data_IF_117658505647
#
_entry.id   IF_117658505647
#
_cell.length_a   1.000
_cell.length_b   1.000
_cell.length_c   1.000
_cell.angle_alpha   90.00
_cell.angle_beta   90.00
_cell.angle_gamma   90.00
#
_symmetry.space_group_name_H-M   'P 1'
#
loop_
_entity.id
_entity.type
_entity.pdbx_description
1 polymer ?
#
# COMPACT_ATOMS: atom_id res chain seq x y z
N UNK A 1 -15.56 25.37 -35.33
CA UNK A 1 -14.63 25.76 -34.82
C UNK A 1 -14.24 26.95 -35.08
N UNK A 2 -14.08 28.01 -34.21
CA UNK A 2 -13.18 29.21 -34.57
C UNK A 2 -12.00 28.80 -34.62
N UNK A 3 -10.89 29.16 -35.62
CA UNK A 3 -9.52 29.52 -35.38
C UNK A 3 -8.73 30.26 -34.26
N UNK A 4 -8.12 29.83 -33.54
CA UNK A 4 -7.23 30.34 -32.51
C UNK A 4 -6.20 31.35 -33.07
N UNK A 5 -6.19 31.59 -33.95
CA UNK A 5 -5.28 32.61 -34.49
C UNK A 5 -6.23 34.01 -34.78
N UNK A 6 -7.95 33.90 -34.75
CA UNK A 6 -8.37 34.71 -34.99
C UNK A 6 -9.43 35.03 -33.68
N UNK A 7 -8.92 35.15 -32.60
CA UNK A 7 -9.07 34.79 -31.07
C UNK A 7 -7.95 36.05 -30.84
N UNK A 8 -6.90 36.14 -31.22
CA UNK A 8 -5.76 36.71 -30.61
C UNK A 8 -5.53 38.36 -31.44
N UNK A 9 -5.19 39.38 -30.81
CA UNK A 9 -5.03 40.79 -30.99
C UNK A 9 -3.87 40.14 -32.13
N UNK A 10 -4.45 41.27 -33.51
CA UNK A 10 -2.88 40.65 -34.72
C UNK A 10 -2.12 41.39 -34.06
N UNK A 11 -1.86 42.70 -33.58
CA UNK A 11 -0.51 42.79 -33.28
C UNK A 11 0.43 42.03 -32.22
N UNK A 12 -0.49 41.47 -31.37
CA UNK A 12 0.36 40.28 -30.15
C UNK A 12 0.79 39.05 -30.84
N UNK A 13 -0.46 38.76 -31.88
CA UNK A 13 0.14 37.72 -33.04
C UNK A 13 1.36 37.60 -33.52
N UNK A 14 1.71 39.30 -34.10
CA UNK A 14 2.67 39.09 -34.82
C UNK A 14 4.05 39.09 -34.05
N UNK A 15 3.96 40.11 -33.13
CA UNK A 15 5.12 39.84 -32.06
C UNK A 15 5.17 38.92 -31.35
N UNK A 16 4.28 37.66 -31.72
CA UNK A 16 4.70 35.96 -30.87
C UNK A 16 4.92 35.29 -31.78
N UNK A 17 4.31 35.60 -33.23
CA UNK A 17 4.89 34.57 -33.87
C UNK A 17 6.27 35.08 -34.64
N UNK A 18 6.99 36.26 -34.53
CA UNK A 18 8.48 36.71 -34.72
C UNK A 18 8.78 36.18 -33.13
N UNK A 19 8.73 36.27 -32.66
CA UNK A 19 9.79 36.52 -31.47
C UNK A 19 10.11 35.30 -30.14
N UNK A 20 8.73 34.54 -30.58
CA UNK A 20 8.98 33.24 -29.91
C UNK A 20 8.44 31.61 -31.06
N UNK A 21 7.78 32.04 -31.96
CA UNK A 21 7.66 31.10 -33.34
C UNK A 21 8.72 31.16 -34.03
N UNK A 22 9.57 32.50 -34.34
CA UNK A 22 10.10 32.54 -35.33
C UNK A 22 9.77 32.40 -36.71
N UNK A 23 8.54 32.72 -37.08
CA UNK A 23 7.61 32.07 -38.09
C UNK A 23 6.93 33.40 -38.52
N UNK A 24 7.00 33.43 -39.91
CA UNK A 24 5.22 34.18 -40.75
C UNK A 24 4.18 34.18 -39.97
N UNK A 25 3.14 35.39 -39.85
CA UNK A 25 2.12 34.56 -39.24
C UNK A 25 0.95 33.90 -40.51
N UNK A 26 1.17 33.57 -41.44
CA UNK A 26 0.86 32.60 -42.10
C UNK A 26 1.45 31.13 -42.29
N UNK A 27 2.56 31.05 -42.13
CA UNK A 27 3.19 29.95 -41.38
C UNK A 27 3.07 29.41 -40.53
N UNK A 28 2.30 30.01 -39.29
CA UNK A 28 2.02 28.76 -37.85
C UNK A 28 0.77 28.75 -38.12
N UNK A 29 1.15 27.37 -37.37
CA UNK A 29 -0.27 26.79 -37.71
C UNK A 29 -1.26 26.97 -36.61
N UNK A 30 -2.53 26.75 -36.22
CA UNK A 30 -3.52 26.68 -34.77
C UNK A 30 -2.79 25.62 -33.95
N UNK A 31 -2.34 24.98 -33.71
CA UNK A 31 -1.66 23.98 -32.85
C UNK A 31 -0.42 24.45 -32.87
N UNK A 32 0.54 25.20 -33.12
CA UNK A 32 1.62 25.18 -32.50
C UNK A 32 1.40 26.58 -31.22
N UNK A 33 0.47 27.69 -31.83
CA UNK A 33 -0.01 28.88 -30.80
C UNK A 33 -0.54 28.17 -29.35
N UNK A 34 -1.26 27.27 -29.61
CA UNK A 34 -1.82 26.21 -28.80
C UNK A 34 -1.10 25.35 -27.51
N UNK A 35 0.25 24.91 -28.68
CA UNK A 35 1.32 24.59 -27.85
C UNK A 35 2.28 25.40 -27.40
N UNK A 36 2.37 26.77 -27.43
CA UNK A 36 2.66 27.48 -26.99
C UNK A 36 2.12 28.32 -26.23
N UNK A 37 1.13 28.72 -25.92
CA UNK A 37 0.39 28.84 -24.63
C UNK A 37 0.07 27.75 -23.71
N UNK A 38 0.30 26.76 -24.25
CA UNK A 38 -0.09 25.46 -23.05
C UNK A 38 1.46 25.46 -22.49
N UNK A 39 2.64 25.82 -23.18
CA UNK A 39 4.25 25.93 -22.30
C UNK A 39 4.02 27.30 -21.92
N UNK A 40 3.26 28.22 -22.21
CA UNK A 40 3.49 29.35 -21.33
C UNK A 40 2.44 29.19 -20.22
N UNK A 41 1.53 28.97 -20.27
CA UNK A 41 -0.12 28.92 -19.27
C UNK A 41 0.42 27.46 -18.30
N UNK A 42 1.21 26.79 -18.41
CA UNK A 42 1.24 25.53 -17.77
C UNK A 42 0.06 25.14 -17.51
N UNK A 43 -0.47 24.46 -18.20
CA UNK A 43 -1.82 24.07 -17.36
C UNK A 43 -1.35 23.13 -16.54
N UNK A 44 -1.63 23.68 -14.73
CA UNK A 44 -1.39 22.76 -14.03
C UNK A 44 -1.93 21.39 -13.95
N UNK A 45 -2.01 20.58 -14.26
CA UNK A 45 -2.36 19.38 -14.27
C UNK A 45 -3.09 19.10 -13.37
N UNK A 46 -3.99 17.93 -13.62
CA UNK A 46 -4.50 17.81 -11.97
C UNK A 46 -3.66 16.65 -11.55
N UNK A 47 -2.99 17.20 -10.36
CA UNK A 47 -2.23 16.56 -9.62
C UNK A 47 -2.57 15.55 -8.66
N UNK A 48 -3.85 15.26 -8.52
CA UNK A 48 -4.16 14.16 -7.73
C UNK A 48 -4.13 12.58 -8.92
N UNK A 49 -4.72 12.90 -10.30
CA UNK A 49 -4.35 12.13 -11.27
C UNK A 49 -3.53 11.97 -12.04
N UNK A 50 -2.18 12.90 -12.51
CA UNK A 50 -0.96 12.77 -12.57
C UNK A 50 -0.08 11.58 -11.62
N UNK A 51 0.03 12.41 -10.28
CA UNK A 51 0.55 11.17 -9.05
C UNK A 51 -0.08 10.18 -8.73
N UNK A 52 -1.36 9.35 -9.02
CA UNK A 52 -2.08 8.51 -8.86
C UNK A 52 -1.34 7.78 -10.13
N UNK A 53 -1.45 8.13 -11.33
CA UNK A 53 -1.50 7.03 -12.63
C UNK A 53 -0.11 6.66 -12.58
N UNK A 54 0.84 7.73 -12.37
CA UNK A 54 2.51 7.75 -12.68
C UNK A 54 3.25 7.29 -11.68
N UNK A 55 2.95 7.45 -10.47
CA UNK A 55 3.59 7.34 -9.44
C UNK A 55 3.24 6.07 -8.00
N UNK A 56 3.84 5.26 -8.03
CA UNK A 56 3.74 4.08 -7.26
C UNK A 56 4.78 3.46 -7.17
N UNK A 57 4.80 2.70 -5.72
CA UNK A 57 5.82 2.10 -5.27
C UNK A 57 6.25 0.61 -5.87
N UNK A 58 7.45 0.25 -6.75
CA UNK A 58 7.53 -0.38 -7.46
C UNK A 58 7.45 -1.98 -6.74
N UNK A 59 6.63 -2.64 -7.13
CA UNK A 59 6.29 -4.46 -6.09
C UNK A 59 7.78 -4.84 -5.97
N UNK A 60 7.90 -4.84 -7.20
CA UNK A 60 8.48 -6.15 -8.45
C UNK A 60 10.03 -5.52 -7.70
N UNK A 61 10.50 -4.95 -7.45
CA UNK A 61 12.08 -4.78 -6.72
C UNK A 61 12.22 -5.03 -5.42
N UNK A 62 12.67 -6.24 -5.21
CA UNK A 62 13.15 -6.82 -3.54
C UNK A 62 13.79 -6.06 -2.72
N UNK A 63 14.68 -5.10 -3.51
CA UNK A 63 15.14 -4.18 -2.08
C UNK A 63 14.66 -3.35 -1.88
N UNK A 64 13.63 -3.12 -0.65
CA UNK A 64 12.91 -2.03 -0.30
C UNK A 64 13.40 -0.93 0.02
N UNK A 65 14.94 -0.69 0.14
CA UNK A 65 15.29 0.66 0.15
C UNK A 65 15.72 0.88 -1.55
N UNK A 66 15.70 0.16 -2.34
CA UNK A 66 15.96 0.97 -3.69
C UNK A 66 14.65 1.28 -4.20
N UNK A 67 13.63 0.43 -3.66
CA UNK A 67 12.36 0.89 -3.89
C UNK A 67 11.90 1.99 -3.38
N UNK A 68 11.87 2.29 -2.32
CA UNK A 68 11.44 3.65 -1.94
C UNK A 68 12.47 4.41 -2.37
N UNK A 69 13.56 4.70 -2.62
CA UNK A 69 14.60 5.58 -3.44
C UNK A 69 13.76 6.15 -4.44
N UNK A 70 14.00 5.10 -5.03
CA UNK A 70 12.99 4.99 -6.77
C UNK A 70 12.01 5.55 -6.51
N UNK A 71 10.90 5.54 -5.73
CA UNK A 71 9.62 5.95 -5.16
C UNK A 71 10.50 7.85 -5.44
N UNK A 72 11.04 8.06 -4.36
CA UNK A 72 11.22 9.85 -4.62
C UNK A 72 11.82 10.46 -5.37
N UNK A 73 12.54 9.51 -6.25
CA UNK A 73 12.99 9.82 -7.64
C UNK A 73 12.29 9.90 -8.77
N UNK A 74 11.25 8.79 -8.96
CA UNK A 74 10.28 9.02 -10.00
C UNK A 74 9.21 10.45 -9.63
N UNK A 75 8.97 10.52 -8.65
CA UNK A 75 8.46 11.62 -7.99
C UNK A 75 8.83 13.13 -8.12
N UNK A 76 10.12 13.22 -8.05
CA UNK A 76 11.13 14.20 -8.79
C UNK A 76 11.13 14.22 -9.99
N UNK A 77 11.48 13.01 -10.91
CA UNK A 77 11.23 13.13 -12.24
C UNK A 77 9.59 13.45 -12.52
N UNK A 78 9.30 13.62 -12.36
CA UNK A 78 7.71 14.13 -12.82
C UNK A 78 7.32 15.33 -12.17
N UNK A 79 7.60 15.96 -11.14
CA UNK A 79 7.66 17.48 -10.79
C UNK A 79 8.83 17.96 -12.03
N UNK A 80 9.51 17.43 -12.28
CA UNK A 80 10.54 18.18 -12.85
C UNK A 80 9.90 18.31 -14.54
N UNK A 81 9.83 17.20 -14.95
CA UNK A 81 8.99 16.92 -16.65
C UNK A 81 7.78 18.05 -16.64
N UNK A 82 6.86 18.20 -15.54
CA UNK A 82 6.07 19.14 -15.35
C UNK A 82 5.75 20.66 -14.81
N UNK A 83 7.13 20.54 -14.34
CA UNK A 83 7.25 22.31 -14.27
C UNK A 83 6.72 22.60 -12.75
N UNK A 84 6.82 21.61 -12.01
CA UNK A 84 6.32 22.04 -10.96
C UNK A 84 7.07 22.18 -9.80
N UNK A 85 8.01 22.96 -9.89
CA UNK A 85 9.20 22.70 -9.10
C UNK A 85 9.25 23.44 -8.10
N UNK A 86 7.97 24.83 -8.20
CA UNK A 86 7.54 25.66 -7.54
C UNK A 86 6.34 25.35 -6.36
N UNK A 87 5.70 24.71 -6.98
CA UNK A 87 4.57 23.94 -6.07
C UNK A 87 4.77 22.81 -5.59
N UNK A 88 5.48 21.68 -5.58
CA UNK A 88 6.08 20.56 -5.07
C UNK A 88 7.57 20.26 -4.81
N UNK A 89 8.77 21.35 -5.02
CA UNK A 89 10.10 20.97 -4.93
C UNK A 89 10.49 20.83 -3.50
N UNK A 90 11.33 20.67 -3.00
CA UNK A 90 12.28 20.29 -1.59
C UNK A 90 12.51 21.74 -1.25
N UNK A 91 13.10 22.90 -2.39
CA UNK A 91 13.89 23.66 -2.80
C UNK A 91 14.56 24.35 -0.89
N UNK A 92 14.38 26.09 -1.09
CA UNK A 92 15.50 26.44 -0.27
C UNK A 92 13.95 26.51 0.94
N UNK A 93 14.56 26.20 2.56
CA UNK A 93 13.59 26.12 3.23
C UNK A 93 13.18 27.33 3.87
N UNK A 94 14.07 28.53 3.63
CA UNK A 94 14.14 29.85 3.98
C UNK A 94 12.97 30.74 3.00
N UNK A 95 12.84 30.25 1.80
CA UNK A 95 11.75 30.69 0.81
C UNK A 95 10.02 30.99 1.56
N UNK A 96 9.56 32.30 1.20
CA UNK A 96 8.33 32.33 1.16
C UNK A 96 7.26 30.82 0.68
N UNK A 97 6.47 30.31 1.70
CA UNK A 97 5.71 29.50 1.66
C UNK A 97 6.04 27.98 1.63
N UNK A 98 7.45 27.73 1.97
CA UNK A 98 8.09 25.98 2.26
C UNK A 98 7.25 25.39 2.59
N UNK A 99 6.63 25.99 4.09
CA UNK A 99 5.70 24.90 4.86
C UNK A 99 4.58 24.35 3.82
N UNK A 100 3.68 25.30 3.64
CA UNK A 100 2.77 24.90 2.46
C UNK A 100 3.22 23.79 1.19
N UNK A 101 3.93 24.33 0.55
CA UNK A 101 4.64 23.72 -0.26
C UNK A 101 5.03 21.90 0.16
N UNK A 102 5.56 21.89 1.21
CA UNK A 102 6.25 20.95 2.11
C UNK A 102 4.65 19.82 2.05
N UNK A 103 4.00 20.69 2.77
CA UNK A 103 2.55 19.89 3.45
C UNK A 103 1.61 19.62 1.98
N UNK A 104 1.56 20.02 0.76
CA UNK A 104 1.40 19.50 -0.35
C UNK A 104 1.66 18.62 -1.10
N UNK A 105 3.58 18.82 -1.06
CA UNK A 105 4.28 17.67 -1.61
C UNK A 105 4.37 16.11 -0.47
N UNK A 106 4.02 16.73 0.63
CA UNK A 106 3.66 14.96 1.76
C UNK A 106 2.45 14.54 1.56
N UNK A 107 1.54 15.30 1.25
CA UNK A 107 -0.14 15.14 0.86
C UNK A 107 -0.14 14.02 -0.34
N UNK A 108 0.60 14.64 -1.54
CA UNK A 108 0.90 14.05 -3.20
C UNK A 108 1.25 12.56 -2.85
N UNK A 109 2.55 12.36 -2.10
CA UNK A 109 3.18 11.35 -1.98
C UNK A 109 3.01 10.38 -0.60
N UNK A 110 2.25 10.76 -0.16
CA UNK A 110 1.42 9.68 0.72
C UNK A 110 -0.04 9.11 0.10
N UNK A 111 -0.66 10.27 -0.39
CA UNK A 111 -1.86 9.66 -1.22
C UNK A 111 -1.73 8.70 -2.73
N UNK A 112 -0.55 9.16 -3.29
CA UNK A 112 0.42 8.12 -4.02
C UNK A 112 0.58 6.53 -3.76
N UNK A 113 1.10 6.26 -2.44
CA UNK A 113 1.41 5.53 -2.08
C UNK A 113 0.67 4.01 -1.93
N UNK A 114 1.13 3.26 -2.66
CA UNK A 114 0.33 1.65 -2.99
C UNK A 114 1.66 0.76 -2.69
N UNK A 115 0.92 -0.23 -1.78
CA UNK A 115 -0.67 -0.71 -1.29
C UNK A 115 -1.35 0.34 0.02
N UNK A 116 -2.36 -0.06 -0.13
CA UNK A 116 -3.08 1.04 0.46
C UNK A 116 -2.86 0.92 2.13
N UNK A 117 -2.46 -0.63 2.71
CA UNK A 117 -1.78 -0.57 3.91
C UNK A 117 -0.84 0.51 4.34
N UNK A 118 0.15 0.77 3.64
CA UNK A 118 1.37 1.34 3.73
C UNK A 118 1.17 3.11 3.67
N UNK A 119 0.36 3.39 2.95
CA UNK A 119 -0.19 4.24 3.07
C UNK A 119 -1.25 4.93 4.36
N UNK A 120 -2.01 4.24 4.62
CA UNK A 120 -2.87 4.51 5.68
C UNK A 120 -1.88 4.56 7.23
N UNK A 121 -0.68 3.65 7.03
CA UNK A 121 0.00 3.20 8.16
C UNK A 121 0.93 4.59 8.34
N UNK A 122 1.26 4.98 7.11
CA UNK A 122 2.33 6.52 7.04
C UNK A 122 1.08 7.78 7.22
N UNK A 123 0.04 7.63 6.95
CA UNK A 123 -0.81 8.79 7.29
C UNK A 123 -1.16 9.23 8.87
N UNK A 124 -1.44 7.83 9.61
CA UNK A 124 -1.65 7.72 11.19
C UNK A 124 -0.34 7.84 10.98
N UNK A 125 0.79 7.75 11.13
CA UNK A 125 2.25 7.89 11.27
C UNK A 125 2.12 9.56 11.39
N UNK A 126 1.96 9.93 10.55
CA UNK A 126 2.39 11.56 10.86
C UNK A 126 1.23 11.99 10.91
N UNK A 127 0.27 11.96 11.41
CA UNK A 127 -1.26 12.48 11.72
C UNK A 127 -0.64 12.63 13.62
N UNK A 128 -0.49 11.42 14.08
CA UNK A 128 -0.52 11.04 15.58
C UNK A 128 1.02 10.85 16.04
N UNK A 129 2.07 10.02 15.41
CA UNK A 129 3.42 9.82 16.18
C UNK A 129 4.17 11.31 15.60
N UNK A 130 4.23 11.38 14.37
CA UNK A 130 5.55 12.92 14.16
C UNK A 130 4.37 13.92 13.41
N UNK A 131 4.04 14.30 14.17
CA UNK A 131 3.46 15.59 13.32
C UNK A 131 3.88 16.93 12.44
N UNK A 132 5.43 17.06 13.01
CA UNK A 132 5.84 17.79 11.47
C UNK A 132 6.65 17.02 10.62
N UNK A 133 6.20 15.49 10.35
CA UNK A 133 6.77 14.79 9.60
C UNK A 133 6.04 15.28 7.74
N UNK A 134 5.28 15.75 7.63
CA UNK A 134 4.80 16.45 6.86
C UNK A 134 5.42 17.98 5.71
N UNK A 135 6.34 18.65 7.31
CA UNK A 135 7.00 19.60 6.65
C UNK A 135 8.12 19.11 6.32
N UNK A 136 8.82 17.80 6.83
CA UNK A 136 10.07 17.78 6.33
C UNK A 136 9.73 16.47 5.48
N UNK A 137 11.09 16.62 4.44
CA UNK A 137 10.65 16.08 3.27
C UNK A 137 11.61 14.71 4.28
N UNK A 138 12.54 14.42 4.99
CA UNK A 138 13.77 13.63 5.23
C UNK A 138 12.60 13.15 6.10
N UNK A 139 12.26 13.57 7.40
CA UNK A 139 11.58 12.24 7.98
C UNK A 139 10.03 11.47 7.38
N UNK A 140 9.86 12.63 6.24
CA UNK A 140 8.39 11.69 5.63
C UNK A 140 9.10 10.19 5.06
N UNK A 141 10.10 10.25 4.08
CA UNK A 141 11.12 9.48 3.57
C UNK A 141 11.08 8.51 4.69
N UNK A 142 11.74 8.87 5.68
CA UNK A 142 11.79 7.76 7.10
C UNK A 142 10.77 6.88 7.22
N UNK A 143 10.15 7.53 7.72
CA UNK A 143 8.42 7.33 7.76
C UNK A 143 8.09 6.20 6.67
N UNK A 144 8.11 6.24 5.53
CA UNK A 144 7.41 5.58 4.31
C UNK A 144 8.48 4.80 3.91
N UNK A 145 9.78 4.61 4.36
CA UNK A 145 11.00 3.43 4.20
C UNK A 145 10.15 2.64 5.56
N UNK A 146 10.10 2.72 6.70
CA UNK A 146 10.25 2.05 7.80
C UNK A 146 8.41 1.00 7.59
N UNK A 147 7.40 1.95 7.22
CA UNK A 147 6.16 1.70 6.82
C UNK A 147 6.39 0.30 5.97
N UNK A 148 6.65 0.87 4.94
CA UNK A 148 7.24 -0.72 3.80
C UNK A 148 8.03 -1.10 4.09
N UNK A 149 8.61 -1.27 5.10
CA UNK A 149 9.58 -2.32 5.76
C UNK A 149 8.61 -3.00 6.74
N UNK A 150 7.84 -3.03 7.65
CA UNK A 150 6.84 -2.86 8.13
C UNK A 150 5.84 -4.18 7.51
N UNK A 151 5.25 -3.66 6.57
CA UNK A 151 4.33 -3.99 5.27
C UNK A 151 5.24 -5.55 4.70
N UNK A 152 6.60 -5.26 3.96
CA UNK A 152 6.98 -6.66 3.66
C UNK A 152 7.14 -7.54 4.66
N UNK A 153 7.90 -7.08 5.69
CA UNK A 153 8.02 -8.70 6.64
C UNK A 153 6.82 -8.73 6.99
N UNK A 154 5.27 -8.38 7.25
CA UNK A 154 4.01 -8.89 7.67
C UNK A 154 3.29 -9.90 6.07
N UNK A 155 4.07 -9.39 5.26
CA UNK A 155 3.85 -9.90 3.62
C UNK A 155 4.40 -11.67 4.07
N UNK A 156 6.11 -11.47 4.37
CA UNK A 156 6.32 -12.39 4.36
C UNK A 156 6.24 -13.28 5.25
N UNK A 157 5.88 -12.99 6.63
CA UNK A 157 4.98 -13.95 7.24
C UNK A 157 4.05 -14.49 7.14
N UNK A 158 2.91 -13.76 6.17
CA UNK A 158 1.50 -14.30 6.03
C UNK A 158 2.08 -15.45 4.96
N UNK A 159 2.84 -15.40 3.70
CA UNK A 159 3.36 -16.38 2.61
C UNK A 159 3.77 -17.59 3.56
N UNK A 160 4.74 -17.11 4.30
CA UNK A 160 4.89 -18.16 5.36
C UNK A 160 3.90 -19.63 5.73
N UNK A 161 2.97 -18.87 6.32
CA UNK A 161 2.00 -19.22 6.81
C UNK A 161 0.84 -20.35 5.98
N UNK A 162 0.79 -19.57 5.01
CA UNK A 162 -0.11 -20.44 3.94
C UNK A 162 0.88 -21.24 3.24
N UNK A 163 2.15 -21.80 3.15
CA UNK A 163 3.05 -22.60 2.90
C UNK A 163 2.98 -23.83 3.95
N UNK A 164 2.74 -23.44 5.33
CA UNK A 164 2.91 -24.20 6.19
C UNK A 164 1.19 -24.79 6.62
N UNK A 165 0.18 -23.63 6.29
CA UNK A 165 -1.14 -24.85 6.28
C UNK A 165 -1.48 -25.30 4.85
N UNK A 166 -0.98 -25.17 3.91
CA UNK A 166 -1.20 -26.14 2.41
C UNK A 166 -0.06 -27.47 2.57
N UNK A 167 0.88 -27.66 3.38
CA UNK A 167 1.33 -29.08 4.00
C UNK A 167 0.66 -29.63 4.88
N UNK A 168 -0.23 -29.11 5.45
CA UNK A 168 -0.68 -29.76 6.55
C UNK A 168 -1.98 -30.85 5.74
N UNK A 169 -2.45 -30.50 4.69
CA UNK A 169 -3.62 -30.60 3.70
C UNK A 169 -3.30 -31.50 2.56
N UNK A 170 -1.94 -32.05 2.34
CA UNK A 170 -1.82 -33.42 1.78
C UNK A 170 -3.11 -34.53 2.05
N UNK A 171 -3.82 -35.11 1.25
CA UNK A 171 -4.81 -35.46 1.59
C UNK A 171 -3.83 -37.09 0.96
N UNK A 172 -3.88 -38.15 2.60
CA UNK A 172 -3.45 -39.48 1.95
C UNK A 172 -4.30 -40.05 1.25
N UNK A 173 -3.70 -39.75 0.07
CA UNK A 173 -4.52 -40.88 -1.59
C UNK A 173 -3.77 -42.24 -1.60
N UNK A 174 -4.66 -42.99 -0.51
CA UNK A 174 -5.05 -44.57 -0.57
C UNK A 174 -5.66 -44.87 -1.85
N UNK A 175 -5.46 -45.58 -2.67
CA UNK A 175 -6.14 -46.19 -3.83
C UNK A 175 -7.53 -46.91 -3.64
N UNK A 176 -8.82 -46.18 -4.35
CA UNK A 176 -10.09 -46.74 -4.38
C UNK A 176 -9.84 -48.45 -5.06
N UNK A 177 -10.67 -49.21 -4.02
CA UNK A 177 -10.51 -50.83 -4.60
C UNK A 177 -11.87 -50.56 -5.33
N UNK A 178 -11.87 -51.01 -6.02
CA UNK A 178 -13.16 -51.52 -7.59
C UNK A 178 -13.97 -52.68 -6.38
N UNK A 179 -15.19 -52.48 -6.85
CA UNK A 179 -16.10 -53.39 -6.60
C UNK A 179 -17.76 -52.76 -7.14
N UNK A 180 -17.67 -53.14 -8.40
CA UNK A 180 -19.11 -53.23 -9.31
C UNK A 180 -19.83 -54.22 -8.75
N UNK A 181 -21.27 -53.09 -8.85
CA UNK A 181 -22.98 -54.03 -8.39
C UNK A 181 -23.90 -52.75 -9.10
N UNK A 182 -24.66 -53.33 -10.35
CA UNK A 182 -25.85 -52.75 -10.89
C UNK A 182 -27.02 -51.96 -10.03
N UNK A 183 -27.53 -50.95 -10.76
CA UNK A 183 -28.93 -50.95 -11.10
C UNK A 183 -30.14 -51.36 -10.25
N UNK A 184 -30.91 -50.14 -10.34
CA UNK A 184 -31.85 -49.37 -11.09
C UNK A 184 -32.76 -48.67 -10.26
N UNK A 185 -33.05 -47.35 -10.80
CA UNK A 185 -34.48 -46.52 -11.58
C UNK A 185 -35.16 -45.75 -10.21
N UNK A 186 -35.27 -44.38 -10.39
CA UNK A 186 -36.88 -43.52 -9.80
C UNK A 186 -36.74 -43.21 -8.68
N UNK A 187 -37.06 -41.85 -9.08
CA UNK A 187 -37.34 -40.39 -8.42
C UNK A 187 -38.89 -40.72 -7.76
N UNK A 188 -38.46 -39.11 -7.00
CA UNK A 188 -39.51 -38.06 -6.58
C UNK A 188 -39.03 -36.95 -5.54
N UNK A 189 -39.18 -35.74 -6.03
CA UNK A 189 -39.17 -35.03 -4.57
C UNK A 189 -41.10 -34.50 -4.89
N UNK A 190 -41.27 -33.84 -4.02
CA UNK A 190 -40.60 -32.95 -3.04
C UNK A 190 -41.61 -32.42 -1.47
N UNK A 191 -40.77 -31.40 -0.83
CA UNK A 191 -41.50 -30.69 0.44
C UNK A 191 -42.34 -30.90 1.62
N UNK A 192 -41.17 -30.07 2.31
CA UNK A 192 -41.34 -29.31 3.59
C UNK A 192 -41.66 -29.72 4.96
N UNK A 193 -41.34 -29.53 5.60
CA UNK A 193 -41.28 -29.05 7.36
C UNK A 193 -40.32 -28.61 8.07
N UNK A 194 -40.17 -27.53 8.51
CA UNK A 194 -38.86 -27.06 9.49
C UNK A 194 -39.85 -28.08 10.60
N UNK A 195 -39.03 -28.04 11.87
CA UNK A 195 -39.11 -26.48 12.82
C UNK A 195 -37.55 -26.47 13.76
N UNK A 196 -37.66 -25.53 14.32
CA UNK A 196 -37.20 -25.44 15.57
C UNK A 196 -35.43 -25.04 16.10
N UNK A 197 -35.11 -24.33 16.12
CA UNK A 197 -33.54 -23.50 16.32
C UNK A 197 -33.16 -23.87 17.46
N UNK A 198 -31.85 -25.17 17.36
CA UNK A 198 -31.51 -25.54 18.52
C UNK A 198 -30.09 -24.80 18.59
N UNK A 199 -29.64 -23.88 19.23
CA UNK A 199 -28.52 -23.46 19.51
C UNK A 199 -27.34 -25.09 20.40
N UNK A 200 -27.03 -25.43 18.75
CA UNK A 200 -25.56 -26.44 19.50
C UNK A 200 -24.45 -26.09 19.70
N UNK A 201 -23.72 -25.76 20.43
CA UNK A 201 -22.70 -25.19 20.78
C UNK A 201 -21.85 -26.27 20.73
N UNK A 202 -20.71 -26.02 19.06
CA UNK A 202 -20.03 -26.95 18.38
C UNK A 202 -18.73 -27.53 20.04
N UNK A 203 -18.49 -28.31 20.47
CA UNK A 203 -17.16 -28.02 20.99
C UNK A 203 -16.09 -27.53 20.62
N UNK A 204 -15.93 -26.91 21.22
CA UNK A 204 -14.11 -26.55 21.28
C UNK A 204 -12.82 -27.62 21.66
N UNK A 205 -13.14 -27.64 20.22
CA UNK A 205 -11.39 -28.78 20.81
C UNK A 205 -10.52 -28.19 21.62
N UNK A 206 -10.32 -29.00 22.46
CA UNK A 206 -9.22 -28.38 23.54
C UNK A 206 -8.07 -28.71 23.27
N UNK A 207 -7.25 -27.65 23.07
CA UNK A 207 -5.55 -27.93 22.49
C UNK A 207 -5.40 -28.94 23.02
N UNK A 208 -4.51 -29.97 22.85
CA UNK A 208 -3.79 -30.83 24.09
C UNK A 208 -2.61 -29.67 24.47
N UNK A 209 -2.26 -29.95 25.89
CA UNK A 209 -1.49 -29.23 26.43
C UNK A 209 -0.34 -29.49 26.08
N UNK A 210 1.14 -28.20 26.46
CA UNK A 210 2.42 -28.65 25.68
C UNK A 210 2.76 -30.09 26.20
N UNK A 211 3.67 -30.54 25.52
CA UNK A 211 4.08 -32.00 25.69
C UNK A 211 5.44 -31.96 26.46
N UNK A 212 5.72 -30.62 26.91
CA UNK A 212 6.86 -30.17 27.65
C UNK A 212 6.59 -29.84 29.12
N UNK A 213 5.22 -30.23 29.50
CA UNK A 213 4.66 -30.18 30.65
C UNK A 213 4.12 -28.21 30.90
N UNK A 214 4.04 -27.74 31.76
CA UNK A 214 3.88 -26.48 32.30
C UNK A 214 4.73 -25.85 32.58
N UNK A 215 5.24 -24.82 32.27
CA UNK A 215 6.47 -24.24 32.71
C UNK A 215 6.61 -23.38 33.81
N UNK A 216 5.68 -23.38 34.86
CA UNK A 216 5.54 -23.76 35.94
C UNK A 216 5.40 -24.32 37.03
N UNK A 217 5.13 -25.46 37.02
CA UNK A 217 4.87 -26.73 37.73
C UNK A 217 5.30 -28.03 37.22
N UNK A 218 5.55 -28.08 35.78
CA UNK A 218 5.69 -29.43 34.60
C UNK A 218 4.82 -30.31 34.61
N UNK A 219 3.63 -29.84 35.02
CA UNK A 219 2.17 -30.37 35.25
C UNK A 219 1.46 -30.71 33.63
N UNK A 220 0.60 -31.55 33.89
CA UNK A 220 -0.21 -32.13 32.12
C UNK A 220 -1.28 -30.83 31.81
N UNK A 221 -1.01 -29.40 32.02
CA UNK A 221 -2.13 -28.55 31.68
C UNK A 221 -0.93 -27.34 31.25
N UNK A 222 -1.82 -26.08 30.57
CA UNK A 222 -1.68 -24.66 29.98
C UNK A 222 -1.24 -24.00 31.32
N UNK A 223 0.37 -22.98 31.10
CA UNK A 223 0.16 -22.26 32.02
C UNK A 223 -0.61 -21.38 33.11
N UNK A 224 -1.68 -21.03 31.56
CA UNK A 224 -2.90 -20.40 32.29
C UNK A 224 -3.47 -20.61 33.32
N UNK A 225 -3.82 -21.70 33.21
CA UNK A 225 -4.40 -22.98 33.89
C UNK A 225 -3.75 -23.26 34.77
N UNK A 226 -2.42 -23.23 35.33
CA UNK A 226 -1.36 -23.56 36.12
C UNK A 226 -2.63 -23.48 37.57
N UNK A 227 -2.56 -24.59 38.57
CA UNK A 227 -3.30 -24.35 39.39
C UNK A 227 -2.46 -23.97 41.06
N UNK A 228 -0.95 -24.24 40.51
CA UNK A 228 0.00 -23.85 41.10
C UNK A 228 0.04 -22.29 41.97
N UNK A 229 0.05 -21.89 42.93
CA UNK A 229 0.20 -20.51 43.95
C UNK A 229 1.71 -20.04 43.65
N UNK A 230 2.12 -19.08 42.71
CA UNK A 230 3.32 -18.66 42.61
C UNK A 230 3.23 -18.11 41.17
N UNK A 231 4.12 -17.03 41.30
CA UNK A 231 4.65 -15.93 40.05
C UNK A 231 4.26 -16.63 38.79
N UNK A 232 3.42 -16.72 38.06
CA UNK A 232 3.29 -17.17 36.40
C UNK A 232 3.93 -16.06 35.88
N UNK A 233 4.32 -15.07 36.00
CA UNK A 233 4.78 -14.28 35.01
C UNK A 233 6.58 -14.71 35.05
N UNK A 234 7.22 -15.32 36.07
CA UNK A 234 8.71 -15.26 35.84
C UNK A 234 8.49 -16.53 34.74
N UNK A 235 7.76 -17.23 34.98
CA UNK A 235 7.84 -18.66 34.06
C UNK A 235 7.71 -18.07 32.26
N UNK A 236 6.72 -17.28 32.35
CA UNK A 236 6.14 -16.53 31.12
C UNK A 236 7.82 -15.72 30.78
N UNK A 237 8.43 -15.04 31.46
CA UNK A 237 9.70 -14.33 31.06
C UNK A 237 10.83 -15.50 30.41
N UNK A 238 11.12 -16.57 31.52
CA UNK A 238 12.11 -17.53 30.48
C UNK A 238 11.94 -18.34 29.58
N UNK A 239 10.79 -18.00 29.05
CA UNK A 239 9.85 -18.58 27.86
C UNK A 239 10.16 -17.34 26.65
N UNK A 240 10.02 -16.94 27.14
CA UNK A 240 10.66 -15.86 26.03
C UNK A 240 12.02 -15.62 26.27
N UNK A 241 12.89 -15.47 26.61
CA UNK A 241 14.48 -15.52 26.50
C UNK A 241 15.21 -16.97 25.74
N UNK A 242 14.36 -18.30 26.39
CA UNK A 242 14.78 -19.44 25.41
C UNK A 242 14.35 -19.05 23.69
N UNK A 243 13.02 -18.29 23.61
CA UNK A 243 12.80 -18.45 22.22
C UNK A 243 13.80 -16.99 21.45
N UNK A 244 14.59 -16.51 22.11
CA UNK A 244 15.16 -15.15 21.58
C UNK A 244 16.46 -15.53 21.60
N UNK A 245 16.96 -16.79 22.54
CA UNK A 245 18.62 -17.66 22.22
C UNK A 245 18.52 -18.47 21.22
N UNK A 246 17.84 -18.34 20.23
CA UNK A 246 17.14 -19.44 19.13
C UNK A 246 17.38 -19.02 17.94
#
# INVERSE_FOLDING_TARGET
>A
MKPVKSTIDRKLLEVICLYELRKAVENVSNSEIVQLIQQRIGTIPDLDELFKTRLKVDLDEDDIDARVLKYYQDSSTIIQNHGLGKILGVGDPDAEGFADRMNLRSTILIDSLEPRKVRDDVKHHCKYVCTGARKNDFMLFNIIKEKTRDQHKYLQLVLEQKVKTASVRKPDSSPPKRKSARADIRASNPRVSSPASIIVQTPRKVAAPPKTGCWHCQGQHWLRECPAEGDKARAVERMKELKEKR
#
